data_IF_705746907867
#
_entry.id   IF_705746907867
#
_cell.length_a   1.000
_cell.length_b   1.000
_cell.length_c   1.000
_cell.angle_alpha   90.00
_cell.angle_beta   90.00
_cell.angle_gamma   90.00
#
_symmetry.space_group_name_H-M   'P 1'
#
loop_
_entity.id
_entity.type
_entity.pdbx_description
1 polymer ?
#
# COMPACT_ATOMS: atom_id res chain seq x y z
N UNK A 1 -3.38 6.05 12.43
CA UNK A 1 -2.40 6.27 11.40
C UNK A 1 -2.93 5.56 9.66
N UNK A 2 -2.86 6.00 8.84
CA UNK A 2 -3.41 5.95 7.18
C UNK A 2 -2.45 5.12 6.94
N UNK A 3 -2.89 4.62 5.93
CA UNK A 3 -1.78 3.14 4.59
C UNK A 3 -0.98 4.57 4.35
N UNK A 4 0.92 4.17 3.92
CA UNK A 4 1.02 4.40 3.14
C UNK A 4 2.36 3.83 2.56
N UNK A 5 2.53 4.30 1.32
CA UNK A 5 2.92 3.40 0.22
C UNK A 5 4.08 4.27 -0.69
N UNK A 6 5.46 3.25 -0.43
CA UNK A 6 6.49 4.45 -0.79
C UNK A 6 6.31 3.85 -2.51
N UNK A 7 6.82 4.88 -3.34
CA UNK A 7 7.23 5.14 -5.00
C UNK A 7 8.52 5.22 -4.75
N UNK A 8 9.34 4.21 -5.48
CA UNK A 8 10.31 3.86 -5.73
C UNK A 8 10.83 3.71 -7.11
N UNK A 9 11.66 3.99 -7.47
CA UNK A 9 12.48 3.88 -9.03
C UNK A 9 13.41 4.65 -9.34
N UNK A 10 14.58 3.57 -10.37
CA UNK A 10 15.73 4.59 -10.64
C UNK A 10 14.61 5.73 -11.49
N UNK A 11 16.32 6.68 -11.34
CA UNK A 11 16.13 8.32 -12.41
C UNK A 11 15.63 7.40 -13.64
N UNK A 12 14.45 9.02 -14.58
CA UNK A 12 14.00 8.61 -15.71
C UNK A 12 12.98 7.91 -16.04
N UNK A 13 12.50 7.05 -14.74
CA UNK A 13 11.61 5.49 -15.39
C UNK A 13 9.74 6.26 -15.57
N UNK A 14 9.88 7.71 -15.16
CA UNK A 14 8.37 8.24 -15.25
C UNK A 14 7.70 8.34 -13.90
N UNK A 15 8.56 7.97 -12.49
CA UNK A 15 7.71 8.51 -10.98
C UNK A 15 7.35 9.57 -10.63
N UNK A 16 8.18 10.94 -10.92
CA UNK A 16 7.22 11.86 -10.91
C UNK A 16 6.19 12.08 -11.22
N UNK A 17 5.95 11.60 -13.25
CA UNK A 17 4.74 11.90 -13.79
C UNK A 17 3.99 10.88 -12.93
N UNK A 18 4.01 9.91 -12.87
CA UNK A 18 3.02 8.77 -12.30
C UNK A 18 2.41 9.66 -10.61
N UNK A 19 3.62 10.23 -9.79
CA UNK A 19 2.88 11.01 -8.73
C UNK A 19 2.10 11.84 -8.81
N UNK A 20 2.63 12.94 -9.78
CA UNK A 20 1.86 13.92 -10.20
C UNK A 20 0.75 13.53 -10.46
N UNK A 21 0.63 12.75 -11.93
CA UNK A 21 -0.91 12.48 -12.16
C UNK A 21 -1.48 11.40 -10.73
N UNK A 22 -1.44 11.21 -9.94
CA UNK A 22 -2.30 10.31 -9.02
C UNK A 22 -2.08 11.48 -7.94
N UNK A 23 -1.57 12.60 -7.73
CA UNK A 23 -2.44 13.97 -6.32
C UNK A 23 -3.15 15.19 -7.63
N UNK A 24 -2.99 14.72 -8.91
CA UNK A 24 -4.12 15.56 -9.55
C UNK A 24 -5.41 14.88 -9.60
N UNK A 25 -5.67 13.81 -10.16
CA UNK A 25 -6.42 12.65 -10.34
C UNK A 25 -7.83 11.97 -8.83
N UNK A 26 -6.75 12.72 -7.86
CA UNK A 26 -7.41 12.16 -6.87
C UNK A 26 -7.96 13.02 -5.93
N UNK A 27 -8.14 14.25 -6.58
CA UNK A 27 -8.66 15.92 -5.61
C UNK A 27 -8.01 15.74 -4.47
N UNK A 28 -6.60 15.49 -4.49
CA UNK A 28 -5.42 15.54 -3.07
C UNK A 28 -5.54 16.62 -3.41
N UNK A 29 -5.45 16.58 -1.28
CA UNK A 29 -4.80 17.87 -1.09
C UNK A 29 -3.60 17.61 -0.96
N UNK A 30 -2.65 18.42 -1.76
CA UNK A 30 -1.08 18.21 -1.51
C UNK A 30 -1.06 18.90 -0.74
N UNK A 31 -0.35 18.36 0.62
CA UNK A 31 0.47 18.96 2.22
C UNK A 31 1.50 18.50 2.47
N UNK A 32 2.56 19.73 2.81
CA UNK A 32 3.65 19.91 3.14
C UNK A 32 3.43 19.30 5.14
N UNK A 33 4.11 18.52 5.40
CA UNK A 33 4.26 17.98 6.73
C UNK A 33 4.62 19.43 7.69
N UNK A 34 4.02 19.52 8.42
CA UNK A 34 4.17 21.17 9.37
C UNK A 34 5.73 21.44 10.06
N UNK A 35 6.32 20.20 10.42
CA UNK A 35 6.97 20.12 11.25
C UNK A 35 8.59 19.27 10.70
N UNK A 36 9.27 19.53 9.68
CA UNK A 36 10.23 18.75 9.47
C UNK A 36 10.54 19.94 7.72
N UNK A 37 11.97 20.28 7.72
CA UNK A 37 12.84 21.23 6.80
C UNK A 37 13.03 20.53 5.47
N UNK A 38 13.01 19.07 5.40
CA UNK A 38 13.25 18.41 4.18
C UNK A 38 12.21 17.07 3.59
N UNK A 39 10.83 17.41 3.70
CA UNK A 39 9.94 16.10 3.54
C UNK A 39 9.95 15.78 2.61
N UNK A 40 9.00 14.30 1.98
CA UNK A 40 9.05 13.63 0.64
C UNK A 40 7.52 14.41 0.52
N UNK A 41 7.58 14.08 -1.20
CA UNK A 41 6.47 14.71 -1.26
C UNK A 41 5.21 13.82 -0.71
N UNK A 42 4.05 13.83 -0.15
CA UNK A 42 2.86 13.14 -0.23
C UNK A 42 1.79 13.32 -0.88
N UNK A 43 1.07 12.41 -1.02
CA UNK A 43 0.12 12.40 -1.64
C UNK A 43 -1.15 11.63 -1.34
N UNK A 44 -2.40 12.44 -0.90
CA UNK A 44 -2.99 11.35 -0.24
C UNK A 44 -4.49 11.08 -1.32
N UNK A 45 -5.12 9.70 -1.32
CA UNK A 45 -5.58 9.77 -2.66
C UNK A 45 -6.65 8.30 -2.03
N UNK A 46 -7.76 8.98 -2.46
CA UNK A 46 -9.47 8.49 -2.19
C UNK A 46 -9.13 6.83 -3.00
N UNK A 47 -9.46 5.93 -1.87
CA UNK A 47 -10.21 4.98 -2.51
C UNK A 47 -11.40 4.86 -3.51
N UNK A 48 -11.20 4.48 -4.31
CA UNK A 48 -12.89 4.20 -4.90
C UNK A 48 -13.66 3.11 -4.51
N UNK A 49 -14.56 3.51 -4.22
CA UNK A 49 -15.89 2.32 -3.38
C UNK A 49 -16.93 2.57 -3.88
N UNK A 50 -17.64 1.67 -4.82
CA UNK A 50 -19.07 2.35 -5.35
C UNK A 50 -20.17 2.02 -4.15
N UNK A 51 -19.96 1.13 -3.01
CA UNK A 51 -20.65 0.99 -1.90
C UNK A 51 -20.59 1.96 -1.36
N UNK A 52 -19.35 3.08 -0.86
CA UNK A 52 -19.70 4.40 -0.22
C UNK A 52 -21.15 5.27 -0.47
N UNK A 53 -21.19 5.31 -1.98
CA UNK A 53 -22.54 6.17 -2.51
C UNK A 53 -23.64 5.52 -2.35
N UNK A 54 -24.10 4.08 -2.38
CA UNK A 54 -24.95 3.59 -2.12
C UNK A 54 -25.69 3.69 -0.67
N UNK A 55 -24.75 3.92 0.10
CA UNK A 55 -25.01 3.81 1.73
C UNK A 55 -25.16 5.64 2.20
N UNK A 56 -24.73 6.37 1.24
CA UNK A 56 -24.86 7.84 1.71
C UNK A 56 -26.37 7.66 0.70
N UNK A 57 -26.56 7.26 -0.23
CA UNK A 57 -28.04 7.57 -0.43
C UNK A 57 -29.12 7.30 -0.01
N UNK A 58 -28.82 6.17 0.99
CA UNK A 58 -30.05 5.15 1.63
C UNK A 58 -29.96 5.76 3.23
N UNK A 59 -28.90 6.39 4.01
CA UNK A 59 -28.93 7.04 4.93
C UNK A 59 -29.08 8.38 4.98
N UNK A 60 -29.24 9.08 3.73
CA UNK A 60 -29.55 10.74 3.06
C UNK A 60 -28.36 11.50 4.43
N UNK A 61 -26.73 10.67 3.82
CA UNK A 61 -25.81 11.57 4.82
C UNK A 61 -25.65 12.69 4.36
N UNK A 62 -25.29 14.01 4.95
CA UNK A 62 -24.92 14.86 4.41
C UNK A 62 -23.68 15.00 3.81
N UNK A 63 -22.36 14.17 4.51
CA UNK A 63 -21.50 14.14 4.04
C UNK A 63 -20.91 12.26 3.66
N UNK A 64 -20.48 12.28 2.48
CA UNK A 64 -19.49 10.99 2.43
C UNK A 64 -18.14 11.23 2.47
N UNK A 65 -17.62 10.32 2.98
CA UNK A 65 -16.25 9.97 3.76
C UNK A 65 -15.22 9.26 2.68
N UNK A 66 -15.10 8.82 2.20
CA UNK A 66 -13.87 7.48 1.65
C UNK A 66 -12.58 7.43 2.13
N UNK A 67 -11.74 6.18 2.23
CA UNK A 67 -11.15 6.21 2.80
C UNK A 67 -10.12 6.45 1.59
N UNK A 68 -8.64 6.71 2.40
CA UNK A 68 -7.62 7.10 2.08
C UNK A 68 -6.51 6.33 1.92
N UNK A 69 -5.29 6.33 0.87
CA UNK A 69 -4.41 5.99 0.85
C UNK A 69 -3.04 6.92 0.72
N UNK A 70 -2.17 7.24 1.77
CA UNK A 70 -0.72 7.91 1.40
C UNK A 70 0.08 7.28 0.43
N UNK A 71 0.61 8.13 -0.82
CA UNK A 71 1.33 7.83 -1.50
C UNK A 71 2.64 8.67 -1.54
N UNK A 72 3.85 8.19 -1.14
CA UNK A 72 5.17 8.93 -0.70
C UNK A 72 6.34 9.30 -1.84
N UNK A 73 5.97 10.54 -2.50
CA UNK A 73 7.51 9.96 -3.42
C UNK A 73 8.60 9.80 -2.89
N UNK A 74 9.31 9.11 -2.62
CA UNK A 74 10.53 8.72 -2.45
C UNK A 74 11.73 9.28 -3.63
N UNK A 75 12.62 9.89 -3.48
CA UNK A 75 13.21 10.57 -4.71
C UNK A 75 14.18 9.15 -5.11
N UNK A 76 14.39 9.16 -6.69
CA UNK A 76 14.62 8.23 -7.15
C UNK A 76 16.13 7.80 -6.45
N UNK A 77 16.27 6.08 -6.21
CA UNK A 77 17.06 5.26 -5.87
C UNK A 77 18.61 5.60 -6.98
N UNK A 78 19.53 5.82 -6.58
CA UNK A 78 20.80 5.84 -7.43
C UNK A 78 21.17 4.97 -6.82
N UNK A 79 22.31 4.31 -7.70
CA UNK A 79 23.78 2.92 -7.50
C UNK A 79 24.07 3.74 -6.07
N UNK A 80 24.33 2.88 -5.21
CA UNK A 80 24.98 3.52 -4.44
C UNK A 80 24.63 3.93 -3.05
N UNK A 81 23.08 4.31 -2.55
CA UNK A 81 22.18 4.56 -2.12
C UNK A 81 22.31 3.78 -0.51
N UNK A 82 22.78 2.55 -0.79
CA UNK A 82 23.31 2.04 0.74
C UNK A 82 24.69 2.60 1.35
N UNK A 83 25.83 3.11 0.43
CA UNK A 83 26.71 3.50 1.42
C UNK A 83 27.04 4.57 2.22
N UNK A 84 25.76 5.50 2.40
CA UNK A 84 25.67 6.10 3.33
C UNK A 84 26.73 8.06 3.23
N UNK A 85 26.92 7.76 1.93
CA UNK A 85 27.57 9.02 1.46
C UNK A 85 26.46 9.81 0.67
N UNK A 86 26.01 10.43 1.18
CA UNK A 86 25.08 11.76 0.59
C UNK A 86 23.60 11.11 1.09
N UNK A 87 22.22 11.78 -0.07
CA UNK A 87 20.87 11.99 0.45
C UNK A 87 20.26 10.32 0.27
N UNK A 88 21.37 9.56 -0.39
CA UNK A 88 20.81 8.08 -0.63
C UNK A 88 20.25 7.60 1.17
N UNK A 89 20.75 7.26 2.25
CA UNK A 89 20.30 7.07 3.57
C UNK A 89 18.87 7.97 4.19
N UNK A 90 18.88 9.21 3.77
CA UNK A 90 17.60 9.82 4.06
C UNK A 90 16.71 8.82 2.98
N UNK A 91 16.64 8.86 1.68
CA UNK A 91 15.25 8.02 0.84
C UNK A 91 15.31 6.83 1.69
N UNK A 92 16.27 5.91 1.93
CA UNK A 92 15.68 4.73 2.67
C UNK A 92 14.96 4.85 3.85
N UNK A 93 15.86 6.02 4.59
CA UNK A 93 15.08 5.73 6.03
C UNK A 93 13.47 6.31 5.54
N UNK A 94 12.74 7.59 4.48
CA UNK A 94 11.59 7.37 4.20
C UNK A 94 10.58 6.23 3.96
N UNK A 95 11.37 4.86 3.17
CA UNK A 95 10.76 3.74 2.78
C UNK A 95 10.67 3.38 4.24
N UNK A 96 11.23 3.21 5.16
CA UNK A 96 11.19 2.59 6.22
C UNK A 96 9.70 2.80 7.52
N UNK A 97 9.47 3.92 6.71
CA UNK A 97 8.02 4.49 7.35
C UNK A 97 7.08 4.48 6.61
N UNK A 98 6.99 3.25 5.65
CA UNK A 98 5.79 2.95 4.24
C UNK A 98 5.45 1.84 4.34
N UNK A 99 3.77 1.33 4.68
CA UNK A 99 3.70 0.16 4.70
C UNK A 99 3.88 -0.85 3.46
N UNK A 100 4.05 -0.23 2.02
CA UNK A 100 4.33 -1.10 0.89
C UNK A 100 5.49 -0.39 0.17
N UNK A 101 6.06 -1.02 -0.67
CA UNK A 101 6.99 -0.10 -1.50
C UNK A 101 5.86 -0.28 -3.49
N UNK A 102 6.10 0.53 -3.58
CA UNK A 102 5.16 0.56 -5.58
C UNK A 102 6.76 1.15 -5.75
N UNK A 103 6.89 0.17 -6.97
CA UNK A 103 8.33 0.30 -7.39
C UNK A 103 8.04 0.40 -9.02
N UNK A 104 8.07 1.31 -9.41
CA UNK A 104 8.38 2.06 -10.79
C UNK A 104 9.28 1.88 -11.91
N UNK A 105 9.17 0.88 -13.13
CA UNK A 105 10.02 -0.13 -13.94
C UNK A 105 9.75 0.84 -14.72
N UNK A 106 10.63 1.30 -16.36
CA UNK A 106 10.59 1.89 -17.36
C UNK A 106 10.03 0.59 -18.24
N UNK A 107 9.40 0.55 -19.23
CA UNK A 107 9.01 -0.45 -20.14
C UNK A 107 9.02 0.07 -21.49
N UNK A 108 8.81 1.49 -21.50
CA UNK A 108 8.29 2.32 -22.90
C UNK A 108 9.77 3.06 -23.12
N UNK A 109 9.95 2.60 -24.89
CA UNK A 109 11.16 3.39 -25.60
C UNK A 109 11.02 4.81 -25.50
N UNK A 110 11.41 5.92 -25.50
CA UNK A 110 11.61 7.36 -25.79
C UNK A 110 12.90 7.62 -26.26
N UNK A 111 13.45 7.93 -27.46
CA UNK A 111 14.78 8.92 -28.06
C UNK A 111 15.51 9.87 -27.10
N UNK A 112 14.69 10.41 -27.10
CA UNK A 112 14.88 12.19 -25.61
C UNK A 112 15.26 11.70 -24.35
N UNK A 113 14.41 10.48 -23.84
CA UNK A 113 15.08 10.06 -22.53
C UNK A 113 15.86 9.12 -22.22
N UNK A 114 17.30 9.14 -22.04
CA UNK A 114 18.61 8.91 -21.35
C UNK A 114 17.62 7.47 -20.52
N UNK A 115 18.40 6.18 -20.46
CA UNK A 115 18.22 5.27 -19.10
C UNK A 115 19.06 5.35 -18.69
N UNK A 116 19.58 5.20 -17.53
CA UNK A 116 20.84 4.89 -16.52
C UNK A 116 21.67 3.73 -16.45
N UNK A 117 20.78 2.61 -17.00
CA UNK A 117 22.07 1.81 -17.73
C UNK A 117 22.10 1.61 -19.32
N UNK A 118 22.21 2.81 -19.74
CA UNK A 118 22.12 2.87 -21.48
C UNK A 118 21.12 2.56 -22.46
N UNK A 119 20.62 1.07 -22.05
CA UNK A 119 19.77 0.31 -22.19
C UNK A 119 18.54 0.31 -21.08
N UNK A 120 17.33 0.11 -21.77
CA UNK A 120 15.88 -0.31 -20.89
C UNK A 120 15.80 -1.86 -20.78
N UNK A 121 16.25 -2.27 -19.76
CA UNK A 121 15.58 -3.32 -18.83
C UNK A 121 15.43 -3.30 -17.95
N UNK A 122 14.14 -3.63 -17.67
CA UNK A 122 12.82 -4.06 -16.37
C UNK A 122 13.81 -5.18 -15.82
N UNK A 123 14.11 -5.99 -15.76
CA UNK A 123 14.67 -7.39 -14.64
C UNK A 123 16.27 -6.58 -14.21
N UNK A 124 17.48 -5.86 -14.99
CA UNK A 124 17.84 -5.07 -14.63
C UNK A 124 17.69 -4.22 -13.20
N UNK A 125 16.89 -3.43 -13.85
CA UNK A 125 16.61 -2.20 -13.08
C UNK A 125 15.57 -3.09 -11.56
N UNK A 126 14.73 -3.86 -11.32
CA UNK A 126 14.60 -4.36 -10.66
C UNK A 126 15.66 -5.04 -9.67
N UNK A 127 16.93 -5.79 -9.95
CA UNK A 127 17.67 -6.39 -9.53
C UNK A 127 18.47 -5.08 -8.91
N UNK A 128 18.78 -3.77 -9.50
CA UNK A 128 19.34 -3.07 -9.23
C UNK A 128 18.97 -2.27 -7.86
N UNK A 129 17.11 -1.88 -7.65
CA UNK A 129 16.79 -1.55 -6.68
C UNK A 129 16.58 -2.46 -6.04
N UNK A 130 16.69 -3.73 -6.44
CA UNK A 130 16.84 -4.75 -4.90
C UNK A 130 17.69 -4.81 -3.99
N UNK A 131 18.79 -4.87 -4.88
CA UNK A 131 19.90 -4.94 -4.32
C UNK A 131 20.40 -3.71 -3.00
N UNK A 132 20.35 -2.59 -3.79
CA UNK A 132 19.68 -1.32 -2.63
C UNK A 132 19.14 -1.61 -1.36
N UNK A 133 18.40 -2.29 -1.45
CA UNK A 133 17.02 -2.41 -0.52
C UNK A 133 17.86 -3.81 0.26
N UNK A 134 18.38 -4.84 -0.52
CA UNK A 134 19.15 -5.77 0.35
C UNK A 134 20.58 -4.77 1.22
N UNK A 135 21.27 -4.38 0.78
CA UNK A 135 22.40 -3.86 1.29
C UNK A 135 21.91 -2.82 2.21
N UNK A 136 21.20 -2.14 2.54
CA UNK A 136 20.14 -1.35 3.47
C UNK A 136 20.08 -2.27 4.84
N UNK A 137 19.52 -3.08 4.71
CA UNK A 137 18.90 -4.48 5.44
C UNK A 137 20.31 -4.78 6.00
N UNK A 138 21.05 -5.55 5.23
CA UNK A 138 22.37 -6.10 5.80
C UNK A 138 23.08 -5.49 6.74
N UNK A 139 22.99 -3.98 6.40
CA UNK A 139 23.62 -2.80 7.30
C UNK A 139 23.07 -2.90 8.66
N UNK A 140 21.57 -3.15 8.69
CA UNK A 140 20.80 -2.90 9.84
C UNK A 140 20.96 -4.27 10.59
N UNK A 141 21.15 -5.03 9.85
CA UNK A 141 21.12 -6.77 10.80
C UNK A 141 22.57 -6.71 11.26
N UNK A 142 23.68 -6.76 10.69
CA UNK A 142 24.78 -6.62 11.52
C UNK A 142 25.04 -5.94 12.58
N UNK A 143 24.65 -4.54 12.65
CA UNK A 143 24.53 -3.94 13.90
C UNK A 143 23.43 -4.12 14.85
N UNK A 144 21.98 -4.93 14.30
CA UNK A 144 21.64 -5.12 15.45
C UNK A 144 21.62 -6.64 15.72
N UNK A 145 22.65 -7.46 15.41
CA UNK A 145 23.45 -8.64 15.74
C UNK A 145 24.50 -8.54 16.79
N UNK A 146 25.01 -7.42 16.43
CA UNK A 146 26.19 -7.19 16.93
C UNK A 146 25.59 -6.31 18.31
N UNK A 147 24.63 -5.76 18.17
CA UNK A 147 24.15 -5.33 19.65
C UNK A 147 23.71 -6.41 20.73
N UNK A 148 22.58 -7.14 19.99
CA UNK A 148 21.81 -8.19 20.27
C UNK A 148 22.87 -9.18 21.15
N UNK A 149 23.65 -9.54 20.33
CA UNK A 149 25.03 -10.40 20.92
C UNK A 149 25.77 -10.13 22.16
N UNK A 150 25.91 -8.85 22.34
CA UNK A 150 26.75 -8.00 23.58
C UNK A 150 25.29 -7.94 24.85
N UNK A 151 24.09 -8.04 24.50
CA UNK A 151 22.98 -7.21 25.31
C UNK A 151 22.79 -9.12 25.73
N UNK A 152 22.93 -10.28 25.31
CA UNK A 152 22.27 -11.21 25.49
C UNK A 152 22.73 -11.94 26.72
N UNK A 153 21.90 -12.34 27.87
CA UNK A 153 22.23 -12.99 29.49
C UNK A 153 21.97 -14.30 28.98
N UNK A 154 22.38 -14.98 29.99
CA UNK A 154 22.65 -16.27 30.11
C UNK A 154 21.34 -16.97 30.61
N UNK A 155 20.33 -17.49 29.55
CA UNK A 155 19.13 -17.95 30.17
C UNK A 155 18.09 -16.50 29.12
N UNK A 156 18.22 -16.48 28.36
CA UNK A 156 17.27 -15.68 27.67
C UNK A 156 16.95 -16.01 26.40
N UNK A 157 16.37 -16.85 26.49
CA UNK A 157 15.38 -17.74 25.61
C UNK A 157 14.73 -16.95 23.62
N UNK A 158 14.40 -15.90 24.05
CA UNK A 158 13.63 -14.96 23.28
C UNK A 158 15.12 -14.43 22.32
N UNK A 159 16.36 -13.69 23.05
CA UNK A 159 17.07 -12.95 22.80
C UNK A 159 17.71 -14.04 21.71
N UNK A 160 18.07 -14.93 22.52
CA UNK A 160 19.02 -16.56 21.41
C UNK A 160 17.68 -16.45 20.23
N UNK A 161 16.70 -16.70 20.07
CA UNK A 161 15.62 -16.95 18.36
C UNK A 161 15.61 -16.11 18.14
N UNK A 162 15.84 -14.64 18.27
CA UNK A 162 15.89 -13.42 17.21
C UNK A 162 17.42 -13.35 16.60
N UNK A 163 18.47 -13.83 17.74
CA UNK A 163 19.99 -13.60 17.20
C UNK A 163 19.76 -15.34 15.85
N UNK A 164 18.96 -16.16 15.74
CA UNK A 164 19.33 -17.22 14.96
C UNK A 164 18.16 -17.04 13.68
N UNK A 165 16.99 -16.02 13.66
CA UNK A 165 16.82 -14.98 12.84
C UNK A 165 17.41 -13.98 11.84
N UNK A 166 18.14 -13.77 12.57
CA UNK A 166 18.54 -12.32 12.47
C UNK A 166 20.23 -12.76 11.75
N UNK A 167 20.82 -13.98 12.43
CA UNK A 167 22.07 -15.02 11.45
C UNK A 167 21.25 -15.65 9.92
N UNK A 168 20.52 -16.14 10.08
CA UNK A 168 19.51 -16.74 8.67
C UNK A 168 19.18 -15.29 7.80
N UNK A 169 18.74 -14.56 8.34
CA UNK A 169 18.63 -13.61 7.17
C UNK A 169 19.92 -12.78 6.67
N UNK A 170 20.70 -12.75 7.39
CA UNK A 170 21.99 -11.63 7.54
C UNK A 170 22.92 -13.61 6.16
N UNK A 171 22.47 -14.40 6.19
CA UNK A 171 23.28 -15.15 5.18
C UNK A 171 22.82 -15.25 4.01
N UNK A 172 21.25 -14.92 4.17
CA UNK A 172 20.47 -14.74 2.72
C UNK A 172 20.63 -13.14 1.58
N UNK A 173 20.92 -12.70 3.06
CA UNK A 173 20.65 -10.88 2.59
C UNK A 173 22.42 -11.36 1.72
N UNK A 174 23.91 -12.06 2.05
CA UNK A 174 24.55 -12.12 1.68
C UNK A 174 25.04 -12.38 0.22
N UNK A 175 23.64 -13.14 0.09
CA UNK A 175 23.72 -13.95 -1.24
C UNK A 175 22.29 -13.15 -2.40
N UNK A 176 22.05 -12.21 -1.96
CA UNK A 176 21.43 -11.11 -2.41
C UNK A 176 20.04 -11.33 -2.57
N UNK A 177 19.16 -12.40 -1.52
CA UNK A 177 17.99 -12.96 -1.86
C UNK A 177 17.27 -11.83 -0.55
N UNK A 178 16.75 -11.68 -0.47
CA UNK A 178 15.54 -10.67 -0.25
C UNK A 178 14.68 -11.14 1.15
N UNK A 179 14.54 -10.56 2.29
CA UNK A 179 13.76 -11.30 3.17
C UNK A 179 12.56 -12.02 3.15
N UNK A 180 12.18 -11.39 2.19
CA UNK A 180 10.14 -11.93 1.86
C UNK A 180 10.50 -13.51 0.69
N UNK A 181 11.84 -13.76 0.52
CA UNK A 181 12.32 -15.00 -0.29
C UNK A 181 12.73 -16.10 1.09
N UNK A 182 13.13 -15.30 1.57
CA UNK A 182 14.09 -16.44 2.91
C UNK A 182 13.03 -16.97 3.90
N UNK A 183 12.11 -15.98 3.88
CA UNK A 183 10.90 -16.42 5.23
C UNK A 183 9.56 -16.05 4.49
N UNK A 184 9.43 -16.99 3.27
CA UNK A 184 7.71 -16.85 3.16
C UNK A 184 6.77 -16.96 3.69
N UNK A 185 6.90 -17.88 5.25
CA UNK A 185 6.21 -17.89 6.30
C UNK A 185 6.37 -16.62 7.41
N UNK A 186 5.45 -15.55 7.64
CA UNK A 186 6.16 -14.22 8.91
C UNK A 186 6.07 -14.60 9.49
N UNK A 187 5.53 -15.71 10.48
CA UNK A 187 5.56 -16.26 11.48
C UNK A 187 6.68 -15.53 12.60
N UNK A 188 8.02 -16.05 11.83
CA UNK A 188 9.29 -16.05 12.68
C UNK A 188 9.62 -14.72 12.78
N UNK A 189 9.00 -13.75 11.24
CA UNK A 189 9.22 -11.96 11.63
C UNK A 189 8.90 -11.12 12.79
N UNK A 190 7.66 -11.99 12.78
CA UNK A 190 6.77 -11.41 14.04
C UNK A 190 8.00 -10.64 15.42
N UNK A 191 8.82 -11.58 15.64
CA UNK A 191 9.57 -11.68 16.64
C UNK A 191 10.33 -10.50 16.17
N UNK A 192 11.06 -9.76 15.03
CA UNK A 192 12.10 -9.17 15.16
C UNK A 192 11.21 -7.67 13.99
N UNK A 193 9.94 -7.65 14.21
CA UNK A 193 8.87 -6.56 13.44
C UNK A 193 9.20 -4.89 13.72
N UNK A 194 9.76 -5.38 14.55
CA UNK A 194 10.26 -3.97 15.14
C UNK A 194 11.91 -3.47 14.75
N UNK A 195 12.45 -4.01 14.27
CA UNK A 195 13.97 -3.93 12.80
C UNK A 195 13.37 -2.87 11.55
N UNK A 196 11.89 -3.23 10.95
CA UNK A 196 10.95 -2.59 10.11
C UNK A 196 12.20 -2.67 8.92
N UNK A 197 12.48 -4.35 8.45
CA UNK A 197 13.15 -4.74 7.29
C UNK A 197 12.75 -3.50 6.07
N UNK A 198 13.61 -3.79 5.19
CA UNK A 198 12.83 -2.95 3.76
C UNK A 198 12.18 -3.94 3.00
N UNK A 199 13.21 -5.30 2.56
CA UNK A 199 12.88 -6.18 1.98
C UNK A 199 11.59 -7.71 2.52
N UNK A 200 11.43 -7.14 3.71
CA UNK A 200 10.01 -7.81 3.89
C UNK A 200 8.89 -6.99 3.81
N UNK A 201 8.87 -5.73 2.99
CA UNK A 201 7.69 -4.84 2.82
C UNK A 201 6.71 -5.79 1.34
N UNK A 202 5.81 -5.99 1.29
CA UNK A 202 4.92 -5.66 0.82
C UNK A 202 5.35 -4.83 -0.72
N UNK A 203 5.45 -5.52 -2.30
CA UNK A 203 5.91 -4.76 -3.28
C UNK A 203 4.78 -4.70 -4.56
N UNK A 204 4.65 -4.06 -5.23
CA UNK A 204 3.86 -3.38 -6.09
C UNK A 204 4.51 -3.17 -7.31
N UNK A 205 4.83 -3.52 -8.26
CA UNK A 205 5.60 -3.45 -9.79
C UNK A 205 4.65 -2.54 -10.66
N UNK A 206 4.98 -1.44 -10.74
CA UNK A 206 4.49 -0.48 -11.93
C UNK A 206 5.33 -0.23 -12.94
N UNK A 207 4.72 -1.46 -13.92
CA UNK A 207 5.19 -1.30 -15.30
C UNK A 207 5.19 -0.27 -16.08
N UNK A 208 5.79 1.06 -16.04
CA UNK A 208 5.24 2.57 -16.44
C UNK A 208 5.69 2.17 -18.42
N UNK A 209 4.40 2.16 -19.40
CA UNK A 209 4.47 1.38 -20.54
C UNK A 209 4.15 2.42 -21.53
N UNK A 210 4.06 2.16 -23.01
CA UNK A 210 3.35 3.78 -23.85
C UNK A 210 1.77 3.34 -23.45
N UNK A 211 1.19 4.33 -24.43
CA UNK A 211 -0.19 4.18 -24.49
C UNK A 211 -0.53 2.67 -25.19
N UNK A 212 0.36 2.74 -26.40
CA UNK A 212 -0.35 0.94 -26.96
C UNK A 212 -0.29 -0.59 -25.81
N UNK A 213 0.80 0.02 -25.48
CA UNK A 213 0.74 -1.19 -24.29
C UNK A 213 -0.27 -1.21 -22.76
N UNK A 214 -0.47 -0.27 -22.85
CA UNK A 214 -1.49 -0.04 -21.37
C UNK A 214 -2.57 -0.97 -20.62
N UNK A 215 -3.16 -1.64 -22.17
CA UNK A 215 -3.75 -2.96 -22.10
C UNK A 215 -2.79 -4.39 -21.86
N UNK A 216 -2.01 -4.30 -22.00
CA UNK A 216 -1.22 -5.49 -21.91
C UNK A 216 -1.22 -6.20 -20.59
N UNK A 217 -1.46 -7.34 -20.82
CA UNK A 217 -1.79 -8.17 -19.43
C UNK A 217 -0.23 -7.98 -18.67
N UNK A 218 -0.02 -8.57 -17.80
CA UNK A 218 0.96 -8.49 -16.73
C UNK A 218 1.66 -10.06 -16.93
N UNK A 219 0.89 -10.50 -17.45
CA UNK A 219 1.99 -12.16 -17.75
C UNK A 219 2.71 -11.79 -19.16
N UNK A 220 1.85 -11.13 -20.25
CA UNK A 220 2.54 -11.27 -20.95
C UNK A 220 3.85 -10.51 -20.82
N UNK A 221 4.11 -9.43 -20.09
CA UNK A 221 5.12 -8.41 -19.86
C UNK A 221 6.28 -9.56 -19.38
N UNK A 222 5.39 -10.37 -18.00
CA UNK A 222 6.28 -11.25 -17.45
C UNK A 222 7.36 -11.98 -18.32
N UNK A 223 6.47 -12.84 -19.31
CA UNK A 223 7.45 -13.50 -20.22
C UNK A 223 8.03 -13.24 -21.22
N UNK A 224 7.35 -11.77 -21.91
CA UNK A 224 8.43 -10.68 -23.03
C UNK A 224 10.06 -10.84 -22.41
N UNK A 225 9.39 -10.31 -21.10
CA UNK A 225 11.10 -9.36 -20.21
C UNK A 225 11.71 -10.57 -19.16
N UNK A 226 11.26 -11.77 -19.42
CA UNK A 226 11.67 -12.87 -18.48
C UNK A 226 11.76 -12.54 -16.66
N UNK A 227 10.69 -11.74 -16.12
CA UNK A 227 10.67 -11.58 -15.33
C UNK A 227 10.37 -12.25 -14.22
N UNK A 228 9.60 -13.81 -14.38
CA UNK A 228 9.32 -14.68 -13.90
C UNK A 228 10.25 -15.23 -12.43
N UNK A 229 11.67 -15.16 -11.83
CA UNK A 229 12.36 -15.28 -10.84
C UNK A 229 12.58 -13.82 -10.05
N UNK A 230 11.67 -12.75 -10.37
CA UNK A 230 11.75 -11.80 -10.02
C UNK A 230 10.26 -11.36 -9.10
N UNK A 231 9.40 -11.58 -10.22
CA UNK A 231 8.28 -11.28 -9.90
C UNK A 231 7.43 -12.79 -9.69
N UNK A 232 6.74 -13.13 -8.37
CA UNK A 232 6.30 -14.28 -8.25
C UNK A 232 5.31 -14.46 -7.92
N UNK A 233 4.34 -13.37 -7.84
CA UNK A 233 3.11 -12.82 -8.33
C UNK A 233 2.96 -11.82 -8.81
N UNK A 234 2.20 -12.71 -10.44
CA UNK A 234 1.86 -11.74 -11.88
C UNK A 234 0.65 -10.37 -11.16
N UNK A 235 -0.37 -10.85 -10.33
CA UNK A 235 -1.17 -10.01 -10.05
C UNK A 235 -0.33 -8.55 -9.35
N UNK A 236 1.10 -8.40 -9.05
CA UNK A 236 1.76 -7.30 -8.37
C UNK A 236 2.62 -6.53 -9.73
N UNK A 237 2.24 -7.09 -10.61
CA UNK A 237 2.71 -6.36 -11.56
C UNK A 237 1.75 -5.47 -12.48
N UNK A 238 1.74 -4.24 -12.47
CA UNK A 238 0.27 -3.28 -13.07
C UNK A 238 0.79 -2.09 -13.85
N UNK A 239 0.73 -2.70 -14.98
CA UNK A 239 1.08 -2.05 -16.63
C UNK A 239 0.30 -1.03 -16.30
N UNK A 240 1.01 0.57 -16.37
CA UNK A 240 0.39 1.78 -16.32
C UNK A 240 0.83 2.91 -17.43
N UNK A 241 0.21 3.28 -18.21
CA UNK A 241 0.85 4.67 -18.89
C UNK A 241 0.76 6.19 -17.97
N UNK A 242 1.97 6.22 -18.05
CA UNK A 242 2.35 7.40 -17.07
C UNK A 242 1.77 8.56 -17.69
N UNK A 243 1.84 8.72 -18.89
CA UNK A 243 1.15 9.93 -20.00
C UNK A 243 -0.46 9.45 -20.17
N UNK A 244 -0.93 8.31 -20.23
CA UNK A 244 -2.76 8.25 -19.72
C UNK A 244 -3.04 8.92 -18.63
N UNK A 245 -2.48 8.60 -17.72
CA UNK A 245 -2.57 8.78 -16.31
C UNK A 245 -2.44 10.46 -16.38
N UNK A 246 -1.33 10.98 -16.80
CA UNK A 246 -1.11 12.59 -16.64
C UNK A 246 -2.05 13.76 -17.23
N UNK A 247 -2.81 12.79 -18.83
CA UNK A 247 -3.68 13.24 -19.39
C UNK A 247 -5.05 13.28 -18.69
N UNK A 248 -5.48 11.76 -18.31
CA UNK A 248 -6.62 11.61 -17.59
C UNK A 248 -6.88 13.02 -16.63
N UNK A 249 -5.57 13.44 -15.86
CA UNK A 249 -5.85 14.31 -14.69
C UNK A 249 -5.77 16.02 -15.11
N UNK A 250 -6.23 16.30 -16.96
CA UNK A 250 -6.30 17.29 -17.38
C UNK A 250 -8.30 17.84 -17.49
N UNK A 251 -9.01 15.82 -18.11
CA UNK A 251 -9.89 16.07 -18.39
C UNK A 251 -10.97 16.19 -17.37
N UNK A 252 -12.13 16.46 -17.71
CA UNK A 252 -13.42 16.58 -16.85
C UNK A 252 -13.73 14.47 -16.93
N UNK A 253 -14.55 14.50 -15.55
CA UNK A 253 -15.04 13.50 -15.12
C UNK A 253 -15.73 12.79 -16.75
N UNK A 254 -16.41 13.26 -17.47
CA UNK A 254 -17.37 12.85 -18.55
C UNK A 254 -16.13 12.73 -19.34
N UNK A 255 -15.37 13.54 -19.72
CA UNK A 255 -14.31 13.53 -20.60
C UNK A 255 -12.83 12.51 -20.68
N UNK A 256 -12.34 11.96 -19.40
CA UNK A 256 -12.13 11.01 -19.02
C UNK A 256 -12.55 9.42 -19.16
N UNK A 257 -14.06 9.43 -19.64
CA UNK A 257 -14.83 8.31 -19.43
C UNK A 257 -14.98 7.93 -20.99
N UNK A 258 -15.22 8.90 -21.85
CA UNK A 258 -15.04 8.81 -23.29
C UNK A 258 -13.61 8.69 -23.74
N UNK A 259 -12.48 9.05 -22.88
CA UNK A 259 -10.95 9.07 -22.92
C UNK A 259 -10.49 7.47 -23.40
N UNK A 260 -11.24 6.80 -21.87
CA UNK A 260 -11.00 5.74 -21.66
C UNK A 260 -11.23 4.60 -22.28
N UNK A 261 -12.56 4.81 -22.50
CA UNK A 261 -13.43 3.95 -23.94
C UNK A 261 -12.87 3.65 -25.08
N UNK A 262 -11.94 4.74 -25.51
CA UNK A 262 -11.27 5.19 -26.74
C UNK A 262 -10.01 4.53 -26.76
N UNK A 263 -9.63 3.68 -25.66
CA UNK A 263 -8.83 2.71 -25.72
C UNK A 263 -8.60 1.88 -25.03
N UNK A 264 -9.48 1.23 -25.00
CA UNK A 264 -10.35 0.01 -24.31
C UNK A 264 -10.07 0.02 -23.07
N UNK A 265 -10.15 0.83 -22.36
CA UNK A 265 -9.69 0.50 -20.53
C UNK A 265 -10.99 0.89 -19.96
N UNK A 266 -11.13 0.04 -18.82
CA UNK A 266 -12.21 0.04 -18.31
C UNK A 266 -12.01 1.19 -17.04
N UNK A 267 -11.25 0.98 -16.43
CA UNK A 267 -10.45 2.24 -15.78
C UNK A 267 -9.10 2.38 -15.84
N UNK A 268 -8.76 3.91 -15.17
CA UNK A 268 -7.64 3.81 -14.71
C UNK A 268 -6.58 3.56 -14.26
N UNK A 269 -5.01 3.11 -14.91
CA UNK A 269 -4.31 2.09 -14.17
C UNK A 269 -4.35 2.70 -12.98
N UNK A 270 -4.12 3.99 -12.37
CA UNK A 270 -4.09 4.49 -11.28
C UNK A 270 -5.59 4.13 -9.95
N UNK A 271 -6.35 4.06 -10.91
CA UNK A 271 -7.38 2.94 -9.69
C UNK A 271 -6.94 1.68 -9.76
N UNK A 272 -6.63 1.00 -10.48
CA UNK A 272 -6.15 -0.60 -10.53
C UNK A 272 -5.03 -0.85 -9.59
N UNK A 273 -4.33 0.19 -9.17
CA UNK A 273 -2.97 0.20 -8.95
C UNK A 273 -3.53 0.88 -7.42
N UNK A 274 -4.55 1.23 -7.06
CA UNK A 274 -5.26 1.63 -5.60
C UNK A 274 -6.08 0.30 -5.34
N UNK A 275 -6.75 -0.68 -6.03
CA UNK A 275 -7.26 -2.04 -5.82
C UNK A 275 -6.46 -3.14 -5.62
N UNK A 276 -5.04 -3.18 -6.13
CA UNK A 276 -3.96 -4.47 -5.74
C UNK A 276 -3.80 -4.03 -4.96
N UNK A 277 -3.42 -2.44 -4.43
CA UNK A 277 -2.54 -2.20 -3.67
C UNK A 277 -3.55 -2.63 -2.10
N UNK A 278 -4.76 -2.35 -2.17
CA UNK A 278 -5.16 -3.29 -0.87
C UNK A 278 -5.42 -4.16 -0.84
N UNK A 279 -5.25 -5.67 -2.05
CA UNK A 279 -6.01 -7.05 -2.03
C UNK A 279 -3.90 -7.25 -1.35
N UNK A 280 -3.05 -6.53 -1.98
CA UNK A 280 -1.80 -6.83 -1.69
C UNK A 280 -1.67 -6.57 -0.40
N UNK A 281 -1.84 -6.01 0.47
CA UNK A 281 -1.39 -5.13 2.07
C UNK A 281 -3.05 -5.86 2.95
N UNK A 282 -3.79 -6.73 2.44
CA UNK A 282 -4.56 -7.81 2.95
C UNK A 282 -6.05 -6.13 3.96
N UNK A 283 -5.76 -5.52 3.39
CA UNK A 283 -6.91 -4.45 3.89
C UNK A 283 -8.38 -5.28 3.21
N UNK A 284 -9.13 -4.52 4.16
CA UNK A 284 -10.87 -4.70 3.71
C UNK A 284 -11.19 -2.91 4.85
N UNK A 285 -12.31 -2.87 3.86
CA UNK A 285 -13.30 -1.52 4.43
C UNK A 285 -14.14 -2.11 5.12
N UNK A 286 -14.70 -1.39 6.03
CA UNK A 286 -16.40 -1.27 6.80
C UNK A 286 -16.69 0.25 6.77
N UNK A 287 -18.19 0.12 7.47
CA UNK A 287 -18.81 1.34 7.32
C UNK A 287 -19.62 2.19 8.49
N UNK A 288 -19.32 3.20 8.55
CA UNK A 288 -20.61 3.94 9.47
C UNK A 288 -21.15 4.53 8.58
N UNK A 289 -22.96 5.03 8.76
CA UNK A 289 -23.58 5.61 7.83
C UNK A 289 -24.96 5.77 9.01
N UNK A 290 -24.85 7.29 8.74
CA UNK A 290 -26.30 7.80 9.46
C UNK A 290 -26.11 8.88 8.91
N UNK A 291 -27.34 10.09 9.00
CA UNK A 291 -28.01 11.13 8.68
C UNK A 291 -26.52 12.40 8.65
N UNK A 292 -25.97 12.36 9.35
CA UNK A 292 -24.58 13.54 9.55
C UNK A 292 -23.26 12.75 8.56
N UNK A 293 -23.17 11.83 8.61
CA UNK A 293 -21.88 11.22 7.87
C UNK A 293 -22.08 9.60 7.73
N UNK A 294 -21.63 9.14 5.89
CA UNK A 294 -21.42 8.00 5.89
C UNK A 294 -20.10 7.91 5.54
N UNK A 295 -19.34 6.79 5.91
CA UNK A 295 -17.51 6.88 6.03
C UNK A 295 -17.45 5.30 6.06
N UNK A 296 -15.87 5.35 5.21
CA UNK A 296 -15.85 3.93 4.63
C UNK A 296 -14.04 4.40 6.03
N UNK A 297 -13.83 2.91 6.43
CA UNK A 297 -12.43 2.53 7.15
C UNK A 297 -11.83 1.50 6.92
N UNK A 298 -10.64 1.59 7.15
CA UNK A 298 -9.80 0.78 6.89
C UNK A 298 -9.15 0.17 7.56
N UNK A 299 -9.07 -1.16 7.27
CA UNK A 299 -8.38 -2.07 8.63
C UNK A 299 -7.58 -3.28 7.74
N UNK A 300 -7.02 -3.73 8.56
CA UNK A 300 -6.29 -5.13 7.99
C UNK A 300 -7.33 -6.46 8.39
N UNK A 301 -7.45 -7.29 7.51
CA UNK A 301 -7.97 -8.57 7.37
C UNK A 301 -7.89 -9.35 8.40
N UNK A 302 -9.05 -9.96 9.36
CA UNK A 302 -8.63 -10.17 10.50
C UNK A 302 -8.76 -9.42 11.66
N UNK A 303 -8.87 -8.22 11.77
CA UNK A 303 -9.23 -7.56 12.88
C UNK A 303 -10.53 -7.56 13.60
N UNK A 304 -10.12 -7.27 14.83
CA UNK A 304 -11.22 -7.44 15.68
C UNK A 304 -11.88 -6.45 16.02
N UNK A 305 -13.86 -6.35 16.20
CA UNK A 305 -14.46 -5.05 16.32
C UNK A 305 -13.53 -4.13 17.52
N UNK A 306 -13.18 -4.06 18.47
CA UNK A 306 -12.28 -3.42 19.23
C UNK A 306 -11.13 -2.40 18.34
N UNK A 307 -10.10 -3.39 18.01
CA UNK A 307 -9.19 -2.63 16.56
C UNK A 307 -9.84 -1.79 15.81
N UNK A 308 -10.84 -2.76 15.50
CA UNK A 308 -12.02 -1.45 14.15
C UNK A 308 -12.65 0.13 14.98
N UNK A 309 -12.77 -0.38 15.67
CA UNK A 309 -13.46 0.63 16.61
C UNK A 309 -11.89 1.54 17.08
N UNK A 310 -10.89 1.67 17.57
CA UNK A 310 -9.29 2.15 17.43
C UNK A 310 -9.16 2.96 16.55
N UNK A 311 -9.46 2.07 15.07
CA UNK A 311 -9.34 2.76 13.99
C UNK A 311 -10.00 4.89 13.77
N UNK A 312 -11.56 4.32 14.22
CA UNK A 312 -12.36 5.44 14.54
C UNK A 312 -12.12 6.54 15.46
N UNK A 313 -11.35 6.46 16.67
CA UNK A 313 -10.77 6.51 17.74
C UNK A 313 -10.17 6.20 18.78
N UNK A 314 -9.05 6.29 19.73
CA UNK A 314 -8.38 5.12 20.46
C UNK A 314 -9.34 4.80 21.70
N UNK A 315 -9.97 5.79 22.23
CA UNK A 315 -10.82 5.65 23.13
C UNK A 315 -12.29 4.74 22.63
N UNK A 316 -12.53 4.38 21.60
CA UNK A 316 -13.60 3.85 21.22
C UNK A 316 -13.20 2.33 21.51
N UNK A 317 -11.62 1.89 21.09
CA UNK A 317 -10.70 0.38 21.49
C UNK A 317 -11.30 0.44 23.02
N UNK A 318 -10.57 1.26 24.21
CA UNK A 318 -10.18 1.15 25.70
C UNK A 318 -11.52 0.95 26.12
N UNK A 319 -12.94 1.66 25.54
CA UNK A 319 -13.99 1.74 26.15
C UNK A 319 -14.84 1.04 25.42
N UNK A 320 -14.30 0.00 24.45
CA UNK A 320 -14.99 -1.07 23.93
C UNK A 320 -16.25 -1.57 24.60
N UNK A 321 -17.41 -1.30 24.47
CA UNK A 321 -18.84 -2.50 24.95
C UNK A 321 -18.87 -3.83 24.18
N UNK A 322 -19.79 -3.05 22.60
CA UNK A 322 -20.25 -3.84 21.62
C UNK A 322 -20.40 -3.08 20.35
N UNK A 323 -20.85 -3.86 19.17
CA UNK A 323 -20.74 -3.07 18.09
C UNK A 323 -22.33 -3.84 17.68
N UNK A 324 -22.95 -2.70 16.94
CA UNK A 324 -24.01 -3.44 15.87
C UNK A 324 -23.63 -3.23 14.60
N UNK A 325 -23.73 -4.67 13.78
CA UNK A 325 -23.23 -4.89 12.52
C UNK A 325 -24.50 -5.14 11.72
N UNK A 326 -24.32 -5.04 10.55
CA UNK A 326 -24.89 -5.18 9.06
C UNK A 326 -24.27 -5.51 8.14
N UNK A 327 -24.17 -6.41 7.49
CA UNK A 327 -23.71 -6.70 6.08
C UNK A 327 -23.97 -5.78 4.95
N UNK A 328 -23.37 -5.41 4.75
CA UNK A 328 -23.65 -4.47 3.30
C UNK A 328 -25.36 -4.85 2.86
N UNK A 329 -24.89 -6.19 2.07
CA UNK A 329 -25.91 -6.27 1.45
C UNK A 329 -27.56 -6.45 1.47
N UNK A 330 -27.31 -6.62 2.81
CA UNK A 330 -28.74 -6.39 3.94
C UNK A 330 -29.35 -5.18 4.28
N UNK A 331 -28.19 -4.11 4.36
CA UNK A 331 -28.39 -2.99 4.31
C UNK A 331 -28.92 -2.17 3.23
N UNK A 332 -28.98 -2.24 2.21
CA UNK A 332 -28.81 -2.21 0.83
C UNK A 332 -30.44 -2.54 0.74
N UNK A 333 -30.90 -3.82 0.64
CA UNK A 333 -31.64 -4.51 0.17
C UNK A 333 -33.09 -3.68 1.20
N UNK A 334 -32.63 -3.61 2.40
CA UNK A 334 -33.50 -3.43 3.20
C UNK A 334 -33.91 -1.83 3.97
N UNK A 335 -33.28 -1.18 3.16
CA UNK A 335 -32.91 0.39 2.92
C UNK A 335 -32.86 1.02 4.38
N UNK A 336 -31.32 0.54 5.20
CA UNK A 336 -30.90 1.33 5.71
C UNK A 336 -31.03 0.21 7.62
N UNK A 337 -30.70 1.27 8.52
CA UNK A 337 -30.87 0.71 10.01
C UNK A 337 -32.36 0.12 10.77
N UNK A 338 -32.99 0.83 10.41
CA UNK A 338 -34.29 0.65 11.05
C UNK A 338 -35.07 -0.28 10.39
N UNK A 339 -35.96 -0.63 9.11
CA UNK A 339 -35.85 -1.71 8.68
C UNK A 339 -34.93 -3.12 8.89
N UNK A 340 -33.64 -3.39 8.63
CA UNK A 340 -32.85 -4.09 9.23
C UNK A 340 -33.41 -4.59 10.60
N UNK A 341 -33.59 -3.67 11.32
CA UNK A 341 -33.27 -4.03 12.75
C UNK A 341 -35.05 -4.62 13.01
N UNK A 342 -36.00 -4.38 12.38
CA UNK A 342 -37.42 -4.82 12.39
C UNK A 342 -37.07 -6.02 11.84
N UNK A 343 -36.36 -6.50 11.04
CA UNK A 343 -36.00 -8.10 10.45
C UNK A 343 -35.25 -8.55 11.44
N UNK A 344 -34.43 -8.30 12.20
CA UNK A 344 -33.88 -8.83 13.24
C UNK A 344 -32.39 -9.43 12.39
N UNK A 345 -32.30 -8.18 11.45
CA UNK A 345 -30.60 -8.78 10.76
C UNK A 345 -29.64 -7.80 11.06
N UNK A 346 -29.88 -7.00 12.32
CA UNK A 346 -29.03 -6.22 13.13
C UNK A 346 -28.32 -7.04 14.49
N UNK A 347 -27.09 -7.54 13.97
CA UNK A 347 -26.19 -8.78 15.08
C UNK A 347 -25.39 -7.35 16.21
N UNK A 348 -25.58 -7.90 17.20
CA UNK A 348 -24.84 -7.25 18.51
C UNK A 348 -23.62 -8.23 18.28
N UNK A 349 -22.39 -7.39 17.99
CA UNK A 349 -21.36 -7.96 18.21
C UNK A 349 -20.42 -8.13 19.32
N UNK A 350 -19.45 -8.76 20.15
CA UNK A 350 -18.82 -8.53 20.87
C UNK A 350 -17.33 -8.59 20.61
N UNK A 351 -16.24 -8.40 21.63
CA UNK A 351 -14.73 -8.19 21.47
C UNK A 351 -13.60 -9.30 20.44
N UNK A 352 -14.96 -10.76 20.27
CA UNK A 352 -14.21 -11.54 19.24
C UNK A 352 -14.57 -11.63 18.31
N UNK A 353 -15.16 -10.39 18.19
CA UNK A 353 -15.49 -10.79 16.26
C UNK A 353 -14.27 -10.07 15.59
N UNK A 354 -14.77 -10.64 14.26
CA UNK A 354 -13.88 -10.89 13.37
C UNK A 354 -14.59 -9.61 12.42
N UNK A 355 -14.33 -8.11 12.43
CA UNK A 355 -14.63 -7.62 11.05
C UNK A 355 -14.81 -8.06 9.74
N UNK A 356 -15.75 -7.84 9.06
CA UNK A 356 -15.84 -8.79 7.27
C UNK A 356 -15.82 -7.34 6.37
N UNK A 357 -15.31 -7.71 5.65
CA UNK A 357 -15.62 -6.43 4.50
C UNK A 357 -17.00 -6.10 4.19
N UNK A 358 -17.12 -5.10 3.98
CA UNK A 358 -18.45 -3.83 3.25
C UNK A 358 -19.45 -4.30 4.79
N UNK A 359 -18.92 -4.57 6.23
CA UNK A 359 -19.26 -4.59 7.10
C UNK A 359 -20.10 -3.48 8.19
N UNK A 360 -21.48 -3.24 7.49
CA UNK A 360 -21.81 -1.85 8.43
C UNK A 360 -21.89 -1.72 9.82
N UNK A 361 -21.30 -0.59 10.46
CA UNK A 361 -21.15 -1.04 12.10
C UNK A 361 -21.71 0.67 12.59
N UNK A 362 -22.23 0.16 14.13
CA UNK A 362 -22.32 0.96 15.12
C UNK A 362 -22.14 0.59 16.18
N UNK A 363 -20.87 1.45 16.77
CA UNK A 363 -20.13 0.86 17.88
C UNK A 363 -20.50 1.63 19.36
N UNK A 364 -20.63 0.66 19.97
CA UNK A 364 -21.19 1.30 21.74
C UNK A 364 -20.26 0.98 22.64
N UNK A 365 -19.87 2.08 23.19
CA UNK A 365 -18.53 2.60 24.19
C UNK A 365 -19.10 3.16 24.99
N UNK A 366 -18.42 3.25 25.94
CA UNK A 366 -18.32 3.68 27.16
C UNK A 366 -16.80 5.07 27.39
N UNK A 367 -16.86 6.08 28.02
CA UNK A 367 -16.06 7.27 27.64
C UNK A 367 -15.79 7.08 29.03
#
# INVERSE_FOLDING_TARGET
MSLSIGIVGLPNVGKSTLFNALVKNAKAEASNYPFCTIDPNVGVVEVPDNRLEKLTEISHSQKTVPTTIEFIDIAGLVKGAHKGEGLGNQFLAHIKETDAIAMVIRFFENPDIIHVGGQINPAEDIKTINLELILSDLSLVEKSLARMSKDLKPGDNEGKKKIVILEKIKEGLEQEIPIWAIFPNKEDLELICEIQFLTSKPVLYIANVSENMATTKPEDLIEKYHLDELIKNPDSLIPISAQIESELGELSDTDQKEFLESLNLEASGLNRLIQIAYETLGLITFFTSGEKETRAWTITKGSTAPQAAGKIHTDFERGFIATDVIKYDNFIQHQGWIPCKEKGLVKTEGKTYIVQDGDVMLFKFNV
#
